data_IF_891544611837
#
_entry.id   IF_891544611837
#
_cell.length_a   1.000
_cell.length_b   1.000
_cell.length_c   1.000
_cell.angle_alpha   90.00
_cell.angle_beta   90.00
_cell.angle_gamma   90.00
#
_symmetry.space_group_name_H-M   'P 1'
#
loop_
_entity.id
_entity.type
_entity.pdbx_description
1 polymer ?
#
# COMPACT_ATOMS: atom_id res chain seq x y z
N UNK A 1 20.84 -29.67 -16.17
CA UNK A 1 21.72 -28.10 -16.73
C UNK A 1 20.88 -27.38 -17.83
N UNK A 2 19.62 -27.85 -18.78
CA UNK A 2 19.01 -26.83 -19.52
C UNK A 2 18.12 -26.62 -18.72
N UNK A 3 17.49 -27.27 -17.43
CA UNK A 3 16.73 -26.97 -16.32
C UNK A 3 17.19 -25.61 -15.50
N UNK A 4 18.08 -25.22 -15.09
CA UNK A 4 18.89 -24.12 -14.54
C UNK A 4 19.10 -23.01 -15.38
N UNK A 5 19.31 -22.78 -16.64
CA UNK A 5 19.58 -22.00 -17.77
C UNK A 5 17.79 -21.36 -17.69
N UNK A 6 17.14 -22.38 -18.45
CA UNK A 6 15.46 -21.73 -18.36
C UNK A 6 14.99 -21.22 -17.33
N UNK A 7 15.46 -21.63 -15.77
CA UNK A 7 14.85 -20.78 -14.65
C UNK A 7 15.30 -19.66 -14.75
N UNK A 8 16.52 -19.71 -15.38
CA UNK A 8 17.58 -18.56 -15.05
C UNK A 8 17.15 -17.38 -15.80
N UNK A 9 16.86 -18.13 -17.00
CA UNK A 9 16.10 -16.77 -18.03
C UNK A 9 15.20 -16.36 -17.68
N UNK A 10 14.18 -17.14 -16.97
CA UNK A 10 12.33 -17.30 -16.94
C UNK A 10 12.68 -16.06 -15.21
N UNK A 11 13.34 -16.61 -14.97
CA UNK A 11 13.70 -15.33 -13.51
C UNK A 11 13.99 -13.76 -14.27
N UNK A 12 14.96 -13.98 -14.91
CA UNK A 12 15.13 -12.79 -15.76
C UNK A 12 14.12 -11.91 -15.73
N UNK A 13 13.46 -12.61 -17.31
CA UNK A 13 12.25 -11.57 -17.83
C UNK A 13 10.82 -11.41 -17.14
N UNK A 14 10.91 -12.42 -15.56
CA UNK A 14 9.67 -12.13 -14.28
C UNK A 14 10.52 -11.04 -14.00
N UNK A 15 11.74 -10.97 -13.74
CA UNK A 15 12.33 -9.95 -12.75
C UNK A 15 11.66 -8.48 -13.53
N UNK A 16 12.22 -8.56 -14.75
CA UNK A 16 11.67 -6.90 -15.77
C UNK A 16 10.30 -6.49 -15.79
N UNK A 17 9.58 -7.50 -15.73
CA UNK A 17 8.04 -7.75 -15.45
C UNK A 17 7.26 -7.44 -14.20
N UNK A 18 8.12 -7.84 -13.21
CA UNK A 18 7.99 -7.36 -11.61
C UNK A 18 8.14 -5.95 -11.72
N UNK A 19 9.13 -5.78 -11.95
CA UNK A 19 9.69 -4.09 -11.78
C UNK A 19 8.88 -2.93 -12.21
N UNK A 20 8.16 -3.39 -13.86
CA UNK A 20 7.05 -3.04 -14.50
C UNK A 20 6.30 -2.68 -13.33
N UNK A 21 5.38 -3.32 -12.87
CA UNK A 21 4.46 -3.95 -12.52
C UNK A 21 4.60 -3.10 -10.94
N UNK A 22 5.59 -2.86 -10.14
CA UNK A 22 5.79 -2.67 -9.01
C UNK A 22 5.97 -1.16 -9.20
N UNK A 23 6.59 -0.06 -9.87
CA UNK A 23 6.88 1.22 -10.67
C UNK A 23 4.74 1.38 -10.72
N UNK A 24 4.24 0.73 -11.75
CA UNK A 24 3.28 0.80 -11.99
C UNK A 24 1.95 0.98 -10.90
N UNK A 25 2.03 0.06 -9.71
CA UNK A 25 1.42 -0.14 -9.00
C UNK A 25 1.65 0.89 -7.68
N UNK A 26 2.89 1.78 -8.06
CA UNK A 26 3.27 2.51 -6.93
C UNK A 26 2.80 3.79 -7.65
N UNK A 27 3.37 4.14 -8.78
CA UNK A 27 2.58 5.37 -9.36
C UNK A 27 0.76 5.14 -9.26
N UNK A 28 0.30 4.03 -9.09
CA UNK A 28 -1.12 4.04 -9.12
C UNK A 28 -2.03 4.49 -7.70
N UNK A 29 -1.36 3.90 -6.68
CA UNK A 29 -1.64 4.09 -5.39
C UNK A 29 -1.39 6.11 -5.09
N UNK A 30 0.37 6.51 -5.73
CA UNK A 30 0.19 7.72 -5.22
C UNK A 30 -0.82 8.59 -6.08
N UNK A 31 -1.48 8.21 -7.47
CA UNK A 31 -2.29 8.98 -7.94
C UNK A 31 -3.83 9.44 -7.46
N UNK A 32 -4.44 7.59 -7.12
CA UNK A 32 -5.75 7.62 -5.80
C UNK A 32 -5.10 8.23 -4.59
N UNK A 33 -4.36 8.16 -4.07
CA UNK A 33 -4.12 8.88 -3.10
C UNK A 33 -4.24 10.76 -2.88
N UNK A 34 -3.08 10.76 -4.12
CA UNK A 34 -3.56 12.50 -4.81
C UNK A 34 -4.82 12.88 -4.90
N UNK A 35 -5.57 11.78 -5.73
CA UNK A 35 -7.04 12.22 -6.22
C UNK A 35 -7.97 11.97 -5.02
N UNK A 36 -7.46 11.48 -3.85
CA UNK A 36 -8.53 11.17 -2.46
C UNK A 36 -8.12 12.65 -2.01
N UNK A 37 -6.78 13.26 -1.52
CA UNK A 37 -6.70 14.29 -0.72
C UNK A 37 -7.02 15.52 -1.95
N UNK A 38 -6.96 15.65 -2.98
CA UNK A 38 -7.69 17.06 -3.77
C UNK A 38 -8.81 16.83 -3.74
N UNK A 39 -9.92 15.89 -3.88
CA UNK A 39 -11.39 15.62 -4.08
C UNK A 39 -11.68 16.00 -2.02
N UNK A 40 -10.79 15.53 -1.14
CA UNK A 40 -11.55 16.29 0.70
C UNK A 40 -11.18 17.69 0.38
N UNK A 41 -9.85 18.47 -0.25
CA UNK A 41 -9.86 19.41 -0.32
C UNK A 41 -10.56 20.47 -1.13
N UNK A 42 -11.18 19.95 -2.10
CA UNK A 42 -11.99 20.17 -3.09
C UNK A 42 -13.61 20.57 -2.41
N UNK A 43 -13.82 19.93 -1.80
CA UNK A 43 -15.21 19.66 -1.50
C UNK A 43 -15.26 19.96 0.70
N UNK A 44 -14.16 20.44 0.86
CA UNK A 44 -14.02 21.20 2.34
C UNK A 44 -13.90 20.22 3.39
N UNK A 45 -13.71 19.15 3.12
CA UNK A 45 -13.88 18.24 4.31
C UNK A 45 -12.37 18.29 5.12
N UNK A 46 -12.32 19.63 6.18
CA UNK A 46 -11.32 19.47 6.55
C UNK A 46 -10.56 18.37 7.47
N UNK A 47 -12.03 17.85 8.45
CA UNK A 47 -11.73 16.89 9.42
C UNK A 47 -10.78 15.82 8.71
N UNK A 48 -11.34 15.36 7.55
CA UNK A 48 -11.47 13.86 6.57
C UNK A 48 -9.78 13.89 6.34
N UNK A 49 -9.65 15.38 5.48
CA UNK A 49 -8.15 15.71 5.34
C UNK A 49 -7.09 15.44 6.20
N UNK A 50 -7.04 16.29 7.41
CA UNK A 50 -6.43 16.33 8.68
C UNK A 50 -6.05 14.92 8.62
N UNK A 51 -7.13 14.09 9.13
CA UNK A 51 -6.98 12.51 9.48
C UNK A 51 -5.89 11.48 8.52
N UNK A 52 -6.30 11.96 7.05
CA UNK A 52 -5.69 11.39 5.64
C UNK A 52 -3.50 11.73 5.80
N UNK A 53 -3.87 12.60 6.24
CA UNK A 53 -2.19 13.56 6.46
C UNK A 53 -1.84 12.87 7.58
N UNK A 54 -2.43 13.07 8.65
CA UNK A 54 -2.39 12.30 9.86
C UNK A 54 -1.84 11.10 10.19
N UNK A 55 -2.63 10.13 9.20
CA UNK A 55 -1.93 8.75 8.57
C UNK A 55 -0.76 8.60 7.68
N UNK A 56 -0.75 9.71 6.79
CA UNK A 56 0.39 9.46 6.14
C UNK A 56 1.62 9.83 6.73
N UNK A 57 1.93 11.46 7.95
CA UNK A 57 2.91 11.36 8.10
C UNK A 57 3.22 11.11 9.31
N UNK A 58 2.46 9.98 10.51
CA UNK A 58 2.76 9.90 11.24
C UNK A 58 2.70 8.30 11.94
N UNK A 59 1.59 7.89 11.48
CA UNK A 59 0.93 6.58 11.63
C UNK A 59 2.12 5.79 10.91
N UNK A 60 2.01 5.66 9.62
CA UNK A 60 2.97 4.80 8.56
C UNK A 60 4.03 4.99 8.74
N UNK A 61 5.25 6.36 9.08
CA UNK A 61 6.63 6.19 9.65
C UNK A 61 6.66 5.44 10.92
N UNK A 62 5.34 5.51 11.71
CA UNK A 62 5.62 5.34 13.30
C UNK A 62 6.00 3.22 13.04
N UNK A 63 4.61 3.11 12.30
CA UNK A 63 4.83 1.68 11.53
C UNK A 63 6.21 1.08 11.02
N UNK A 64 6.65 1.93 9.80
CA UNK A 64 7.82 1.48 9.32
C UNK A 64 8.95 1.42 10.57
N UNK A 65 8.96 2.71 11.25
CA UNK A 65 9.70 2.54 12.36
C UNK A 65 9.96 1.09 13.54
N UNK A 66 9.29 1.03 13.98
CA UNK A 66 8.99 -0.47 14.99
C UNK A 66 9.22 -1.56 14.17
N UNK A 67 8.63 -1.58 12.66
CA UNK A 67 9.36 -3.14 12.10
C UNK A 67 10.43 -2.62 11.79
N UNK A 68 11.49 -1.45 11.73
CA UNK A 68 12.85 -1.43 11.95
C UNK A 68 13.40 -1.70 12.97
N UNK A 69 12.77 -1.44 14.26
CA UNK A 69 13.47 -1.72 15.26
C UNK A 69 12.90 -2.98 16.36
N UNK A 70 12.06 -4.00 15.46
CA UNK A 70 11.45 -5.18 15.31
C UNK A 70 13.13 -6.21 14.55
N UNK A 71 13.64 -5.67 13.50
CA UNK A 71 14.12 -6.26 12.53
C UNK A 71 16.03 -6.14 13.46
N UNK A 72 15.88 -5.06 13.99
CA UNK A 72 17.38 -4.81 14.67
C UNK A 72 17.50 -5.73 15.81
N UNK A 73 16.31 -5.91 16.23
CA UNK A 73 16.73 -7.27 17.46
C UNK A 73 16.25 -8.01 17.34
N UNK A 74 15.58 -8.90 15.80
CA UNK A 74 15.51 -10.37 15.25
C UNK A 74 16.15 -10.10 13.85
N UNK A 75 17.88 -10.11 14.11
CA UNK A 75 18.00 -9.53 12.36
C UNK A 75 17.75 -10.74 11.51
N UNK A 76 17.58 -12.29 11.95
CA UNK A 76 17.31 -13.56 11.26
C UNK A 76 15.72 -12.88 10.09
N UNK A 77 15.25 -12.39 11.24
CA UNK A 77 13.82 -11.89 10.19
C UNK A 77 13.68 -11.39 8.84
N UNK A 78 14.89 -10.47 8.92
CA UNK A 78 15.12 -9.85 7.04
C UNK A 78 14.93 -10.60 6.44
N UNK A 79 15.05 -12.08 6.87
CA UNK A 79 15.26 -13.27 5.63
C UNK A 79 14.09 -14.04 5.49
N UNK A 80 13.12 -13.58 6.46
CA UNK A 80 12.16 -14.45 6.06
C UNK A 80 10.82 -13.03 5.72
N UNK A 81 9.58 -13.60 5.67
CA UNK A 81 8.15 -13.21 5.13
C UNK A 81 7.98 -11.79 6.03
N UNK A 82 8.72 -11.52 7.12
CA UNK A 82 8.32 -10.77 8.11
C UNK A 82 7.99 -9.44 7.76
N UNK A 83 9.19 -8.85 7.09
CA UNK A 83 8.69 -7.54 6.49
C UNK A 83 7.81 -6.86 5.42
N UNK A 84 7.40 -8.26 4.62
CA UNK A 84 5.86 -8.09 3.79
C UNK A 84 4.57 -8.30 4.84
N UNK A 85 4.75 -9.17 5.63
CA UNK A 85 3.89 -9.29 6.58
C UNK A 85 3.89 -8.35 7.31
N UNK A 86 4.53 -7.76 7.96
CA UNK A 86 4.34 -6.04 8.81
C UNK A 86 3.90 -5.06 8.05
N UNK A 87 4.39 -5.05 7.05
CA UNK A 87 3.63 -4.13 5.89
C UNK A 87 2.49 -3.85 5.70
N UNK A 88 2.04 -5.25 5.51
CA UNK A 88 0.92 -5.55 4.88
C UNK A 88 -0.42 -5.44 5.80
N UNK A 89 -0.08 -5.65 6.90
CA UNK A 89 -0.63 -5.57 8.17
C UNK A 89 -0.97 -4.08 8.69
N UNK A 90 -0.03 -3.30 8.35
CA UNK A 90 0.03 -1.98 8.65
C UNK A 90 -1.20 -1.49 7.69
N UNK A 91 -1.17 -2.03 6.27
CA UNK A 91 -2.04 -1.09 5.19
C UNK A 91 -3.29 -2.16 5.53
N UNK A 92 -3.89 -2.95 5.74
CA UNK A 92 -5.00 -3.90 6.69
C UNK A 92 -5.54 -2.73 7.78
N UNK A 93 -4.49 -2.27 8.59
CA UNK A 93 -5.13 -1.52 9.71
C UNK A 93 -5.41 -0.09 8.85
N UNK A 94 -4.72 0.31 8.06
CA UNK A 94 -5.38 1.45 7.96
C UNK A 94 -6.55 1.73 6.50
N UNK A 95 -6.67 -0.05 6.13
CA UNK A 95 -7.57 0.10 4.93
C UNK A 95 -9.00 0.19 5.90
N UNK A 96 -9.21 -0.50 7.05
CA UNK A 96 -10.33 -0.90 8.04
C UNK A 96 -11.04 0.16 8.29
N UNK A 97 -10.29 1.84 8.75
CA UNK A 97 -11.25 2.97 8.62
C UNK A 97 -12.29 3.39 7.37
N UNK A 98 -10.90 2.92 6.26
CA UNK A 98 -11.65 3.95 5.12
C UNK A 98 -12.88 2.61 4.54
N UNK A 99 -12.62 1.03 4.99
CA UNK A 99 -14.09 0.59 4.32
C UNK A 99 -15.22 1.18 5.24
N UNK A 100 -15.21 1.14 6.73
CA UNK A 100 -16.39 1.98 7.67
C UNK A 100 -16.75 2.71 6.97
N UNK A 101 -16.03 3.94 6.38
CA UNK A 101 -16.37 5.29 6.20
C UNK A 101 -17.12 5.15 4.76
N UNK A 102 -16.78 3.92 4.05
CA UNK A 102 -17.25 3.84 2.92
C UNK A 102 -18.59 3.17 2.60
N UNK A 103 -19.01 2.21 3.60
CA UNK A 103 -20.30 1.64 4.01
C UNK A 103 -21.13 2.91 4.40
N UNK A 104 -20.71 3.82 5.56
CA UNK A 104 -21.61 4.76 5.93
C UNK A 104 -21.44 5.65 5.29
N UNK A 105 -21.06 6.03 3.94
CA UNK A 105 -21.23 6.99 2.51
C UNK A 105 -22.46 6.31 1.70
N UNK A 106 -22.54 4.68 1.75
CA UNK A 106 -23.06 4.38 0.57
C UNK A 106 -24.70 4.48 1.79
N UNK A 107 -24.51 4.15 3.07
CA UNK A 107 -25.85 4.19 3.43
C UNK A 107 -26.71 5.46 3.36
N UNK A 108 -25.23 6.97 3.60
CA UNK A 108 -25.99 8.35 3.36
C UNK A 108 -26.46 8.41 1.66
N UNK A 109 -25.82 7.30 1.14
CA UNK A 109 -26.20 7.57 -0.40
C UNK A 109 -25.42 9.33 -0.74
N UNK A 110 -24.50 9.64 -0.15
CA UNK A 110 -23.36 10.45 -0.54
C UNK A 110 -22.25 9.56 -1.71
N UNK A 111 -22.98 10.32 -3.05
CA UNK A 111 -22.04 9.57 -4.02
C UNK A 111 -20.68 10.42 -4.06
N UNK A 112 -20.18 11.73 -3.32
CA UNK A 112 -19.07 12.30 -3.15
C UNK A 112 -18.34 11.60 -2.66
N UNK A 113 -18.51 10.74 -1.40
CA UNK A 113 -17.86 10.15 -0.06
C UNK A 113 -17.29 8.96 -0.50
N UNK A 114 -18.58 8.41 -1.33
CA UNK A 114 -18.08 6.65 -1.52
C UNK A 114 -17.29 6.94 -3.05
N UNK A 115 -17.37 7.77 -3.90
CA UNK A 115 -16.25 7.60 -4.71
C UNK A 115 -14.58 8.17 -3.95
N UNK A 116 -14.73 8.86 -2.85
CA UNK A 116 -13.31 9.23 -2.22
C UNK A 116 -12.70 7.97 -1.28
N UNK A 117 -14.24 7.68 -0.89
CA UNK A 117 -13.25 6.67 0.33
C UNK A 117 -12.57 5.28 -0.94
N UNK A 118 -13.60 4.88 -1.95
CA UNK A 118 -13.28 3.80 -2.56
C UNK A 118 -11.94 4.38 -3.56
N UNK A 119 -11.52 5.38 -3.79
CA UNK A 119 -10.38 6.32 -4.17
C UNK A 119 -9.31 5.90 -2.95
N UNK A 120 -9.26 6.28 -2.29
CA UNK A 120 -8.62 5.89 -0.86
C UNK A 120 -8.10 4.04 -0.63
N UNK A 121 -9.15 3.62 -1.04
CA UNK A 121 -8.93 2.11 -0.68
C UNK A 121 -8.34 0.92 -1.57
N UNK A 122 -8.16 2.03 -3.18
CA UNK A 122 -7.60 1.50 -4.17
C UNK A 122 -6.01 1.90 -3.94
N UNK A 123 -6.13 3.22 -3.45
CA UNK A 123 -4.65 3.21 -3.07
C UNK A 123 -3.84 2.34 -2.06
N UNK A 124 -4.41 2.05 -1.00
CA UNK A 124 -4.19 1.30 -0.31
C UNK A 124 -3.53 -0.17 -0.49
N UNK A 125 -4.79 -0.52 -1.81
CA UNK A 125 -4.50 -1.84 -2.49
C UNK A 125 -3.51 -2.00 -3.34
N UNK A 126 -3.52 -0.81 -4.21
CA UNK A 126 -2.40 -1.27 -5.20
C UNK A 126 -0.50 -0.57 -4.24
N UNK A 127 -0.79 -0.14 -3.47
CA UNK A 127 -0.01 -0.15 -2.34
C UNK A 127 0.91 -1.50 -1.54
N UNK A 128 0.20 -2.41 -1.54
CA UNK A 128 0.25 -3.66 -1.00
C UNK A 128 0.83 -4.74 -2.06
N UNK A 129 0.17 -4.37 -3.22
CA UNK A 129 0.36 -5.04 -4.41
C UNK A 129 1.71 -4.98 -4.97
N UNK A 130 2.18 -3.53 -4.88
CA UNK A 130 3.24 -2.59 -4.76
C UNK A 130 4.51 -3.51 -4.00
N UNK A 131 4.39 -3.64 -2.47
CA UNK A 131 4.99 -4.65 -1.79
C UNK A 131 5.14 -5.21 -1.66
N UNK A 132 4.08 -6.51 -2.56
CA UNK A 132 4.34 -7.82 -2.93
C UNK A 132 4.76 -7.99 -3.90
N UNK A 133 4.85 -7.38 -4.89
CA UNK A 133 6.00 -7.49 -6.22
C UNK A 133 7.74 -6.88 -5.64
N UNK A 134 7.55 -6.50 -4.78
CA UNK A 134 9.09 -5.90 -4.12
C UNK A 134 9.01 -6.99 -3.47
N UNK A 135 8.50 -7.96 -2.58
CA UNK A 135 9.23 -9.17 -2.01
C UNK A 135 9.70 -10.08 -3.16
N UNK A 136 8.69 -10.09 -4.00
CA UNK A 136 9.02 -11.36 -5.12
C UNK A 136 10.38 -10.94 -5.64
N UNK A 137 10.43 -9.54 -6.04
CA UNK A 137 12.10 -9.09 -6.82
C UNK A 137 13.24 -8.82 -5.59
N UNK A 138 13.21 -9.02 -4.29
CA UNK A 138 13.94 -8.74 -3.84
C UNK A 138 15.02 -9.91 -3.50
N UNK A 139 14.27 -11.09 -3.83
CA UNK A 139 15.68 -12.43 -4.01
C UNK A 139 15.77 -12.75 -5.26
#
# INVERSE_FOLDING_TARGET
MLYYGQKFLLKGNNMALYSYLRVTFLCLSGIFFLFTLLFELWQKKWNRLCLDIFVCLIQVPLWIILGIAILRFFPDLIYSYFPGIWMITGAVLWITPHCIMTAKAIQRKDRFDTVCSVAGILAIISFCVFIYFWDLTKN
#
